data_IF_452508992991
#
_entry.id   IF_452508992991
#
_cell.length_a   1.000
_cell.length_b   1.000
_cell.length_c   1.000
_cell.angle_alpha   90.00
_cell.angle_beta   90.00
_cell.angle_gamma   90.00
#
_symmetry.space_group_name_H-M   'P 1'
#
loop_
_entity.id
_entity.type
_entity.pdbx_description
1 polymer ?
#
# COMPACT_ATOMS: atom_id res chain seq x y z
N UNK A 1 -0.79 1.84 -25.06
CA UNK A 1 0.00 1.27 -24.07
C UNK A 1 -1.34 2.39 -22.87
N UNK A 2 -1.98 1.55 -21.92
CA UNK A 2 -2.71 2.48 -21.03
C UNK A 2 -1.80 2.47 -19.87
N UNK A 3 -1.71 3.72 -19.09
CA UNK A 3 -1.08 3.66 -17.69
C UNK A 3 -2.18 3.29 -17.10
N UNK A 4 -1.35 2.18 -15.99
CA UNK A 4 -2.03 2.13 -14.59
C UNK A 4 -1.84 3.48 -13.55
N UNK A 5 -1.21 3.41 -13.67
CA UNK A 5 -0.76 5.10 -12.66
C UNK A 5 -0.02 6.54 -13.22
N UNK A 6 -1.15 7.23 -13.56
CA UNK A 6 -0.51 8.80 -14.00
C UNK A 6 -0.52 9.92 -12.99
N UNK A 7 1.09 10.27 -12.13
CA UNK A 7 0.69 11.51 -11.55
C UNK A 7 1.39 12.57 -12.20
N UNK A 8 0.41 13.57 -12.35
CA UNK A 8 0.84 14.62 -13.08
C UNK A 8 0.66 16.38 -12.24
N UNK A 9 1.88 16.98 -11.49
CA UNK A 9 2.46 17.77 -11.67
C UNK A 9 1.83 17.82 -9.84
N UNK A 10 2.00 16.61 -9.50
CA UNK A 10 1.91 16.37 -8.11
C UNK A 10 2.77 17.55 -6.95
N UNK A 11 2.02 18.23 -6.48
CA UNK A 11 2.28 18.97 -5.11
C UNK A 11 1.79 18.11 -3.67
N UNK A 12 2.78 18.37 -3.03
CA UNK A 12 2.38 18.44 -1.57
C UNK A 12 3.37 18.90 -0.33
N UNK A 13 2.58 19.92 0.58
CA UNK A 13 3.13 20.71 1.61
C UNK A 13 2.67 19.97 2.67
N UNK A 14 3.78 20.05 4.12
CA UNK A 14 3.47 19.87 4.85
C UNK A 14 2.97 21.61 6.12
N UNK A 15 2.36 21.34 6.49
CA UNK A 15 1.76 22.70 7.61
C UNK A 15 2.21 22.42 9.23
N UNK A 16 3.12 22.92 9.31
CA UNK A 16 4.14 22.81 10.96
C UNK A 16 4.12 23.86 11.72
N UNK A 17 3.59 24.26 12.60
CA UNK A 17 3.15 25.76 13.18
C UNK A 17 3.16 27.09 12.50
N UNK A 18 1.73 26.31 11.57
CA UNK A 18 1.89 27.98 10.45
C UNK A 18 2.61 27.77 9.39
N UNK A 19 3.63 26.92 9.43
CA UNK A 19 4.95 27.20 8.30
C UNK A 19 4.78 26.41 7.50
N UNK A 20 4.87 26.57 5.88
CA UNK A 20 4.19 25.50 4.84
C UNK A 20 5.69 25.39 4.24
N UNK A 21 5.89 24.48 4.08
CA UNK A 21 7.27 23.63 3.77
C UNK A 21 6.76 23.03 2.74
N UNK A 22 7.03 23.14 1.23
CA UNK A 22 7.46 22.35 -0.08
C UNK A 22 7.75 20.83 -0.03
N UNK A 23 7.30 19.94 0.25
CA UNK A 23 7.76 18.32 0.20
C UNK A 23 7.89 17.70 -1.05
N UNK A 24 7.21 18.51 -1.77
CA UNK A 24 7.16 17.86 -3.38
C UNK A 24 6.44 19.26 -4.08
N UNK A 25 7.03 19.29 -5.40
CA UNK A 25 7.15 20.72 -5.79
C UNK A 25 6.71 20.48 -7.46
N UNK A 26 5.62 19.39 -8.16
CA UNK A 26 5.15 19.29 -9.27
C UNK A 26 6.02 18.30 -10.24
N UNK A 27 5.93 16.59 -9.18
CA UNK A 27 6.13 15.76 -9.66
C UNK A 27 5.33 15.03 -10.62
N UNK A 28 6.05 14.71 -11.84
CA UNK A 28 5.36 13.76 -12.85
C UNK A 28 6.15 12.63 -13.43
N UNK A 29 5.30 11.72 -13.26
CA UNK A 29 5.47 9.94 -14.01
C UNK A 29 4.83 9.17 -13.91
N UNK A 30 4.46 8.00 -14.43
CA UNK A 30 3.75 7.31 -15.27
C UNK A 30 4.39 5.93 -15.39
N UNK A 31 3.23 4.82 -14.38
CA UNK A 31 3.32 3.26 -14.70
C UNK A 31 2.75 2.78 -15.32
N UNK A 32 2.94 1.83 -16.94
CA UNK A 32 2.20 1.63 -17.12
C UNK A 32 1.96 -0.04 -16.79
N UNK A 33 0.77 -0.59 -17.40
CA UNK A 33 0.45 -2.14 -16.95
C UNK A 33 1.73 -2.85 -17.36
N UNK A 34 1.97 -4.04 -16.25
CA UNK A 34 2.52 -5.01 -15.83
C UNK A 34 4.24 -4.28 -16.30
N UNK A 35 4.47 -3.28 -16.23
CA UNK A 35 5.55 -2.51 -15.92
C UNK A 35 6.02 -2.23 -14.90
N UNK A 36 7.51 -2.29 -14.11
CA UNK A 36 8.13 -1.27 -12.75
C UNK A 36 8.58 -0.14 -13.20
N UNK A 37 8.96 0.65 -12.70
CA UNK A 37 9.09 2.00 -12.46
C UNK A 37 9.66 2.10 -11.39
N UNK A 38 10.96 2.44 -11.38
CA UNK A 38 11.67 2.74 -10.24
C UNK A 38 11.83 4.56 -9.97
N UNK A 39 11.07 4.91 -8.92
CA UNK A 39 11.75 6.67 -8.38
C UNK A 39 12.95 6.74 -7.61
N UNK A 40 13.73 7.42 -8.73
CA UNK A 40 15.09 7.47 -7.71
C UNK A 40 15.85 8.92 -7.28
N UNK A 41 16.44 9.22 -6.54
CA UNK A 41 16.87 10.60 -5.87
C UNK A 41 17.10 10.18 -4.42
N UNK A 42 17.78 11.60 -3.72
CA UNK A 42 18.47 11.22 -2.70
C UNK A 42 17.38 11.21 -1.39
N UNK A 43 17.83 11.04 -0.69
CA UNK A 43 17.11 10.78 0.65
C UNK A 43 16.61 12.47 1.16
N UNK A 44 15.06 12.24 1.46
CA UNK A 44 14.25 13.82 1.83
C UNK A 44 14.12 14.03 0.39
N UNK A 45 14.21 13.66 -0.97
CA UNK A 45 13.52 14.14 -2.13
C UNK A 45 12.37 13.90 -2.23
N UNK A 46 11.28 13.80 -1.33
CA UNK A 46 9.85 13.33 -1.66
C UNK A 46 9.58 12.23 -1.97
N UNK A 47 10.52 10.94 -2.00
CA UNK A 47 9.93 9.75 -2.98
C UNK A 47 8.69 8.61 -1.75
N UNK A 48 8.97 8.75 -0.27
CA UNK A 48 7.99 8.14 0.50
C UNK A 48 6.86 9.22 0.47
N UNK A 49 6.96 10.17 0.24
CA UNK A 49 5.85 11.09 0.51
C UNK A 49 4.70 11.35 -1.02
N UNK A 50 5.60 11.28 -1.84
CA UNK A 50 4.55 10.85 -3.59
C UNK A 50 4.35 9.63 -3.30
N UNK A 51 4.62 8.60 -2.68
CA UNK A 51 3.83 6.73 -2.38
C UNK A 51 2.89 7.05 -1.06
N UNK A 52 3.01 7.87 0.11
CA UNK A 52 2.05 8.41 0.77
C UNK A 52 0.82 8.87 -0.05
N UNK A 53 0.93 9.97 -0.78
CA UNK A 53 0.10 10.56 -1.27
C UNK A 53 -0.72 9.85 -2.53
N UNK A 54 -0.32 8.76 -3.07
CA UNK A 54 -0.88 7.98 -4.19
C UNK A 54 -1.81 6.80 -3.05
N UNK A 55 -1.03 6.09 -1.89
CA UNK A 55 -2.05 5.42 -0.61
C UNK A 55 -3.26 6.18 -0.12
N UNK A 56 -2.96 7.49 -0.45
CA UNK A 56 -3.54 8.24 0.59
C UNK A 56 -3.49 8.39 2.34
N UNK A 57 -2.19 7.77 2.63
CA UNK A 57 -1.98 8.06 4.20
C UNK A 57 -0.72 8.84 4.33
N UNK A 58 -1.34 10.27 3.96
CA UNK A 58 -0.02 11.39 3.97
C UNK A 58 -0.62 11.39 6.05
N UNK A 59 0.07 11.90 6.50
CA UNK A 59 0.10 12.58 8.05
C UNK A 59 -0.79 13.73 7.73
N UNK A 60 -1.39 13.90 8.93
CA UNK A 60 -2.59 15.11 8.94
C UNK A 60 -2.10 16.82 8.88
N UNK A 61 -0.64 16.89 9.23
CA UNK A 61 -0.13 17.92 8.52
C UNK A 61 0.33 18.21 7.50
N UNK A 62 0.42 17.09 6.63
CA UNK A 62 0.46 17.13 4.64
C UNK A 62 -0.72 17.18 3.99
N UNK A 63 -0.69 17.93 2.73
CA UNK A 63 -1.64 18.05 1.95
C UNK A 63 -1.24 17.94 0.65
N UNK A 64 -1.81 17.52 -0.46
CA UNK A 64 -2.28 17.29 -1.52
C UNK A 64 -2.26 18.94 -2.13
N UNK A 65 -1.66 19.50 -2.66
CA UNK A 65 -1.85 21.08 -2.66
C UNK A 65 -1.78 21.60 -4.37
N UNK A 66 -1.48 20.43 -5.03
CA UNK A 66 -1.40 20.69 -6.53
C UNK A 66 -1.83 19.78 -7.78
N UNK A 67 -2.00 19.14 -8.77
CA UNK A 67 -1.88 18.27 -9.06
C UNK A 67 -2.69 16.91 -9.29
N UNK A 68 -2.93 15.88 -10.18
CA UNK A 68 -3.47 14.89 -10.01
C UNK A 68 -3.24 13.49 -10.03
N UNK A 69 -3.80 12.70 -9.08
CA UNK A 69 -2.83 11.39 -9.46
C UNK A 69 -4.43 10.01 -9.55
N UNK A 70 -3.75 9.82 -11.01
CA UNK A 70 -4.78 9.18 -11.96
C UNK A 70 -4.28 7.35 -11.66
N UNK A 71 -5.49 6.79 -11.21
CA UNK A 71 -5.43 5.49 -11.05
C UNK A 71 -6.39 4.75 -11.92
N UNK A 72 -6.38 3.51 -12.59
CA UNK A 72 -6.75 2.88 -13.78
C UNK A 72 -7.22 1.61 -12.87
N UNK A 73 -8.35 1.53 -12.42
CA UNK A 73 -8.86 0.40 -11.52
C UNK A 73 -10.16 -0.67 -12.18
N UNK A 74 -10.07 -0.24 -13.84
CA UNK A 74 -10.73 -1.13 -14.73
C UNK A 74 -9.98 -2.70 -14.88
N UNK A 75 -8.89 -2.74 -14.91
CA UNK A 75 -8.64 -4.45 -14.94
C UNK A 75 -9.01 -5.02 -13.65
N UNK A 76 -9.36 -4.33 -12.63
CA UNK A 76 -9.68 -5.45 -11.23
C UNK A 76 -11.16 -5.46 -11.03
N UNK A 77 -11.87 -4.57 -11.41
CA UNK A 77 -13.10 -4.17 -11.30
C UNK A 77 -14.26 -4.60 -12.51
N UNK A 78 -13.20 -4.32 -13.53
CA UNK A 78 -14.30 -3.89 -14.92
C UNK A 78 -15.02 -3.00 -14.91
N UNK A 79 -15.28 -2.50 -16.41
CA UNK A 79 -15.50 -1.12 -16.57
C UNK A 79 -17.46 -1.31 -16.12
N UNK A 80 -17.67 -2.63 -16.25
CA UNK A 80 -19.37 -2.55 -15.76
C UNK A 80 -19.56 -2.83 -14.42
N UNK A 81 -19.00 -2.76 -13.71
CA UNK A 81 -19.00 -2.76 -11.80
C UNK A 81 -18.26 -1.72 -11.46
N UNK A 82 -17.99 -0.80 -12.00
CA UNK A 82 -17.21 0.70 -11.84
C UNK A 82 -16.08 0.82 -11.57
N UNK A 83 -15.34 -0.31 -12.33
CA UNK A 83 -14.01 0.15 -12.71
C UNK A 83 -13.76 1.22 -13.52
N UNK A 84 -12.68 2.27 -12.99
CA UNK A 84 -12.14 2.87 -14.06
C UNK A 84 -10.94 3.94 -14.07
N UNK A 85 -10.92 4.82 -14.39
CA UNK A 85 -9.87 6.49 -13.73
C UNK A 85 -10.52 6.87 -12.60
N UNK A 86 -9.65 6.90 -11.76
CA UNK A 86 -10.21 7.01 -10.36
C UNK A 86 -8.95 8.40 -10.05
N UNK A 87 -9.12 9.54 -9.72
CA UNK A 87 -8.32 10.39 -9.30
C UNK A 87 -8.10 10.42 -7.94
N UNK A 88 -7.46 9.53 -7.22
CA UNK A 88 -6.56 9.61 -5.95
C UNK A 88 -7.03 11.02 -5.17
N UNK A 89 -6.22 12.31 -6.14
CA UNK A 89 -5.85 13.08 -5.47
C UNK A 89 -7.41 14.12 -4.78
N UNK A 90 -8.09 13.66 -5.44
CA UNK A 90 -9.51 14.08 -4.82
C UNK A 90 -10.62 13.33 -4.42
N UNK A 91 -10.05 12.07 -3.48
CA UNK A 91 -10.68 11.66 -2.85
C UNK A 91 -10.74 11.44 -1.19
N UNK A 92 -12.13 11.56 -0.58
CA UNK A 92 -11.80 11.11 0.43
C UNK A 92 -10.55 10.38 1.73
N UNK A 93 -9.57 10.79 2.23
CA UNK A 93 -8.57 9.52 2.67
C UNK A 93 -9.11 8.53 3.07
N UNK A 94 -10.31 8.82 3.84
CA UNK A 94 -11.49 7.67 4.57
C UNK A 94 -12.32 6.95 3.91
N UNK A 95 -12.78 7.78 3.11
CA UNK A 95 -13.90 7.41 2.01
C UNK A 95 -13.92 5.57 1.49
N UNK A 96 -14.84 5.31 0.90
CA UNK A 96 -15.25 4.00 0.47
C UNK A 96 -14.23 3.93 -0.53
N UNK A 97 -14.39 4.01 -1.30
CA UNK A 97 -12.82 4.63 -2.72
C UNK A 97 -11.48 4.02 -2.47
N UNK A 98 -10.52 4.87 -1.32
CA UNK A 98 -9.86 4.38 -1.09
C UNK A 98 -9.73 3.16 0.09
N UNK A 99 -10.75 2.94 0.56
CA UNK A 99 -10.96 2.19 1.57
C UNK A 99 -10.97 0.66 0.70
N UNK A 100 -11.38 0.41 -0.56
CA UNK A 100 -11.33 -0.14 -1.51
C UNK A 100 -10.19 -0.34 -2.26
N UNK A 101 -9.00 0.19 -2.34
CA UNK A 101 -8.21 0.48 -3.21
C UNK A 101 -7.24 -0.01 -2.66
N UNK A 102 -6.89 0.76 -1.09
CA UNK A 102 -5.65 -0.16 -0.37
C UNK A 102 -6.14 -1.52 0.13
N UNK A 103 -4.91 -2.64 0.07
CA UNK A 103 -4.52 -4.04 0.01
C UNK A 103 -5.81 -4.63 -0.72
N UNK A 104 -6.58 -3.94 -1.57
CA UNK A 104 -7.10 -4.69 -2.76
C UNK A 104 -6.52 -4.27 -4.07
N UNK A 105 -5.72 -3.32 -4.79
CA UNK A 105 -6.04 -2.73 -5.76
C UNK A 105 -3.95 -2.47 -5.65
N UNK A 106 -3.87 -1.43 -4.51
CA UNK A 106 -2.82 -1.04 -4.21
C UNK A 106 -2.24 -1.19 -2.86
N UNK A 107 -0.91 -1.81 -3.06
CA UNK A 107 -0.33 -1.98 -1.80
C UNK A 107 0.66 -0.92 -1.41
N UNK A 108 1.51 -1.47 -0.07
CA UNK A 108 2.74 -0.63 0.31
C UNK A 108 3.50 -1.44 1.31
N UNK A 109 4.45 -1.65 0.87
CA UNK A 109 5.30 -2.11 1.65
C UNK A 109 6.66 -1.15 2.20
N UNK A 110 6.67 -0.68 3.75
CA UNK A 110 6.88 0.24 4.40
C UNK A 110 8.88 -0.15 3.86
N UNK A 111 9.58 1.18 4.32
CA UNK A 111 10.88 0.67 5.03
C UNK A 111 11.73 0.30 5.70
N UNK A 112 10.38 0.08 6.68
CA UNK A 112 10.59 -0.20 7.94
C UNK A 112 10.18 -1.25 8.44
N UNK A 113 9.60 -2.26 8.00
CA UNK A 113 8.38 -2.89 8.42
C UNK A 113 8.66 -4.09 9.81
N UNK A 114 9.45 -4.29 10.72
CA UNK A 114 9.29 -4.66 11.97
C UNK A 114 8.25 -3.69 13.22
N UNK A 115 8.00 -2.63 12.36
CA UNK A 115 7.21 -2.05 13.81
C UNK A 115 5.27 -2.56 13.03
N UNK A 116 5.39 -2.78 12.08
CA UNK A 116 3.93 -3.04 11.34
C UNK A 116 3.13 -4.75 11.64
N UNK A 117 3.83 -5.43 12.42
CA UNK A 117 3.21 -6.39 12.85
C UNK A 117 2.56 -6.23 14.78
N UNK A 118 1.92 -6.33 14.92
CA UNK A 118 0.86 -5.96 16.43
C UNK A 118 1.68 -7.62 17.23
N UNK A 119 2.82 -7.16 18.00
CA UNK A 119 3.32 -8.29 19.07
C UNK A 119 2.18 -9.24 19.43
N UNK A 120 0.66 -8.65 19.68
CA UNK A 120 -0.06 -9.11 20.70
C UNK A 120 -1.00 -10.21 19.91
N UNK A 121 -0.78 -10.24 18.35
CA UNK A 121 -1.24 -11.03 17.18
C UNK A 121 -0.60 -11.93 17.11
N UNK A 122 -0.86 -13.18 16.33
CA UNK A 122 0.11 -13.99 15.77
C UNK A 122 0.15 -13.81 14.28
N UNK A 123 1.19 -14.01 13.68
CA UNK A 123 1.73 -13.46 12.38
C UNK A 123 0.48 -13.97 11.40
N UNK A 124 0.05 -15.47 11.04
CA UNK A 124 -1.05 -15.85 11.02
C UNK A 124 -2.53 -15.21 11.21
N UNK A 125 -3.09 -14.74 12.24
CA UNK A 125 -4.33 -13.68 12.23
C UNK A 125 -3.72 -12.84 11.07
N UNK A 126 -2.75 -11.92 11.51
CA UNK A 126 -2.50 -10.50 10.95
C UNK A 126 -2.80 -10.49 9.77
N UNK A 127 -2.30 -11.63 8.42
CA UNK A 127 -2.52 -12.15 7.57
C UNK A 127 -3.90 -12.59 6.67
N UNK A 128 -4.40 -12.83 7.73
CA UNK A 128 -5.68 -13.52 7.27
C UNK A 128 -6.36 -12.72 7.71
N UNK A 129 -6.50 -11.58 8.43
CA UNK A 129 -7.44 -10.07 8.18
C UNK A 129 -7.18 -9.73 7.24
N UNK A 130 -6.35 -9.12 6.54
CA UNK A 130 -5.71 -8.51 5.63
C UNK A 130 -6.47 -9.49 4.43
N UNK A 131 -6.61 -10.99 4.21
CA UNK A 131 -7.17 -11.24 3.30
C UNK A 131 -8.76 -11.27 3.07
N UNK A 132 -9.34 -11.31 4.50
CA UNK A 132 -10.71 -11.33 4.91
C UNK A 132 -11.48 -9.92 4.40
N UNK A 133 -10.41 -9.14 4.11
CA UNK A 133 -10.67 -7.77 4.31
C UNK A 133 -11.19 -7.31 2.44
N UNK A 134 -10.41 -8.29 1.61
CA UNK A 134 -10.41 -7.94 0.40
C UNK A 134 -11.11 -9.26 -0.82
N UNK A 135 -11.07 -10.55 0.31
CA UNK A 135 -12.02 -11.61 -0.19
C UNK A 135 -13.08 -12.29 0.48
N UNK A 136 -13.70 -12.99 -0.12
CA UNK A 136 -14.68 -13.92 0.92
C UNK A 136 -14.22 -15.52 0.28
N UNK A 137 -13.26 -15.66 1.61
CA UNK A 137 -13.08 -16.83 2.10
C UNK A 137 -13.56 -17.40 3.26
N UNK A 138 -13.41 -18.51 3.45
CA UNK A 138 -13.61 -19.42 4.16
C UNK A 138 -12.43 -19.61 5.18
N UNK A 139 -12.62 -19.86 6.92
CA UNK A 139 -11.41 -19.61 7.92
C UNK A 139 -10.13 -20.79 7.07
N UNK A 140 -10.84 -21.79 6.87
CA UNK A 140 -9.67 -22.97 6.36
C UNK A 140 -9.23 -22.29 4.93
N UNK A 141 -9.98 -22.27 4.05
CA UNK A 141 -9.03 -21.56 2.56
C UNK A 141 -8.46 -20.39 2.95
N UNK A 142 -8.77 -19.73 3.64
CA UNK A 142 -7.47 -18.22 4.14
C UNK A 142 -6.54 -18.83 5.10
N UNK A 143 -6.54 -19.91 5.78
CA UNK A 143 -5.61 -20.65 6.68
C UNK A 143 -4.25 -21.37 5.23
N UNK A 144 -4.87 -21.95 4.34
CA UNK A 144 -4.45 -22.51 3.44
C UNK A 144 -3.49 -21.82 2.16
N UNK A 145 -4.45 -20.55 2.13
CA UNK A 145 -3.56 -19.45 1.26
C UNK A 145 -2.42 -18.43 1.85
N UNK A 146 -2.67 -18.50 3.39
CA UNK A 146 -1.71 -17.72 4.02
C UNK A 146 -0.16 -18.68 4.44
N UNK A 147 -0.53 -19.88 4.67
CA UNK A 147 0.57 -20.31 4.66
C UNK A 147 0.84 -20.78 3.16
N UNK A 148 0.71 -21.28 2.08
CA UNK A 148 0.93 -21.15 0.48
C UNK A 148 1.92 -19.92 0.23
N UNK A 149 1.61 -18.19 0.78
CA UNK A 149 2.53 -16.83 0.96
C UNK A 149 3.31 -17.33 1.43
N UNK A 150 3.30 -17.55 2.86
CA UNK A 150 4.64 -17.93 3.72
C UNK A 150 5.53 -18.98 3.10
N UNK A 151 4.90 -20.29 2.75
CA UNK A 151 5.90 -20.80 1.54
C UNK A 151 6.71 -20.19 0.64
N UNK A 152 5.91 -19.44 -0.01
CA UNK A 152 6.44 -18.90 -1.07
C UNK A 152 7.73 -17.61 -1.23
N UNK A 153 7.23 -16.90 0.17
CA UNK A 153 8.49 -15.97 0.97
C UNK A 153 9.47 -17.12 1.88
N UNK A 154 9.59 -18.05 1.55
CA UNK A 154 11.02 -19.28 2.62
C UNK A 154 10.22 -19.09 3.44
N UNK A 155 9.49 -19.43 4.23
CA UNK A 155 9.01 -19.46 5.82
C UNK A 155 9.56 -21.08 5.60
N UNK A 156 10.76 -21.25 7.09
CA UNK A 156 10.69 -23.13 7.06
C UNK A 156 9.86 -23.85 7.55
N UNK A 157 8.92 -23.42 8.02
CA UNK A 157 7.80 -23.87 8.60
C UNK A 157 6.73 -23.05 8.72
N UNK A 158 6.13 -23.16 7.70
CA UNK A 158 4.82 -22.46 7.18
C UNK A 158 3.34 -22.34 8.42
N UNK A 159 3.32 -23.48 8.18
CA UNK A 159 2.23 -24.07 9.18
C UNK A 159 2.13 -23.30 10.93
N UNK A 160 3.22 -23.53 11.59
CA UNK A 160 4.06 -22.94 12.28
C UNK A 160 3.92 -21.47 12.61
N UNK A 161 4.28 -21.10 11.55
CA UNK A 161 4.17 -19.82 11.16
C UNK A 161 2.77 -18.87 11.53
N UNK A 162 1.89 -19.55 11.12
CA UNK A 162 0.39 -19.40 11.50
C UNK A 162 0.37 -19.04 13.00
N UNK A 163 0.94 -19.93 13.69
CA UNK A 163 0.82 -19.64 15.52
C UNK A 163 1.83 -18.77 16.18
N UNK A 164 2.71 -18.30 15.58
CA UNK A 164 3.90 -17.83 15.58
C UNK A 164 3.13 -16.41 15.76
N UNK A 165 4.24 -15.84 17.20
CA UNK A 165 3.94 -14.12 17.28
C UNK A 165 5.52 -13.39 16.60
N UNK A 166 4.90 -12.58 16.23
CA UNK A 166 6.26 -11.20 16.00
C UNK A 166 7.65 -11.39 16.92
N UNK A 167 7.59 -11.39 17.99
CA UNK A 167 9.10 -11.41 18.24
C UNK A 167 8.89 -12.82 18.60
N UNK A 168 8.31 -13.70 18.29
CA UNK A 168 9.51 -15.06 18.09
C UNK A 168 9.95 -14.91 16.59
N UNK A 169 10.01 -14.40 15.76
CA UNK A 169 10.50 -14.41 14.30
C UNK A 169 12.16 -13.83 14.38
N UNK A 170 13.09 -13.86 14.16
CA UNK A 170 13.57 -13.46 13.51
C UNK A 170 13.49 -11.97 13.08
N UNK A 171 14.44 -11.11 12.88
CA UNK A 171 14.27 -9.93 11.90
C UNK A 171 14.25 -10.06 10.25
N UNK A 172 14.63 -10.87 9.23
CA UNK A 172 14.28 -11.83 8.25
C UNK A 172 13.10 -12.64 8.41
N UNK A 173 12.65 -12.72 9.18
CA UNK A 173 11.29 -13.80 9.00
C UNK A 173 9.88 -12.56 9.23
N UNK A 174 10.49 -11.42 9.89
CA UNK A 174 9.66 -10.38 10.02
C UNK A 174 9.41 -9.75 8.41
N UNK A 175 10.41 -9.56 8.13
CA UNK A 175 10.02 -9.01 6.71
C UNK A 175 9.89 -9.52 6.14
N UNK A 176 9.80 -10.86 5.95
CA UNK A 176 8.90 -12.07 5.34
C UNK A 176 7.56 -12.29 5.71
N UNK A 177 7.18 -11.71 6.51
CA UNK A 177 5.68 -12.09 7.03
C UNK A 177 4.93 -11.21 6.62
N UNK A 178 6.17 -9.71 6.26
CA UNK A 178 5.09 -8.03 5.21
C UNK A 178 5.22 -8.36 4.03
#
# INVERSE_FOLDING_TARGET
VTDLLSVNDLKVDFVLDGIVIPAVRGVSFRVPHGKTVALVGESGSGKSVCAQAIMGILPKVANITGGEILFDDSARLGKANGGGVIDIAKQPRNGPVMQRLRGGSISIIFQEPMTSLSPVHTVGNQICEALHLHRKVSKAEGGALVTEMLRLTGFPDPARALKTYPFELSGGLRQRAM
#
